data_IF_505065037214
#
_entry.id   IF_505065037214
#
_cell.length_a   1.000
_cell.length_b   1.000
_cell.length_c   1.000
_cell.angle_alpha   90.00
_cell.angle_beta   90.00
_cell.angle_gamma   90.00
#
_symmetry.space_group_name_H-M   'P 1'
#
loop_
_entity.id
_entity.type
_entity.pdbx_description
1 polymer ?
#
# COMPACT_ATOMS: atom_id res chain seq x y z
N UNK A 1 7.73 -7.85 -13.83
CA UNK A 1 6.66 -7.89 -12.99
C UNK A 1 6.89 -7.47 -12.10
N UNK A 2 6.25 -6.10 -11.30
CA UNK A 2 6.89 -5.73 -10.64
C UNK A 2 6.36 -5.96 -9.02
N UNK A 3 7.32 -5.68 -8.30
CA UNK A 3 6.67 -5.83 -6.73
C UNK A 3 7.29 -4.58 -5.67
N UNK A 4 6.44 -4.36 -4.79
CA UNK A 4 6.63 -3.21 -3.96
C UNK A 4 6.61 -3.50 -2.57
N UNK A 5 7.49 -3.55 -1.76
CA UNK A 5 7.39 -3.99 -0.36
C UNK A 5 7.28 -2.37 0.87
N UNK A 6 6.78 -2.74 1.94
CA UNK A 6 7.14 -2.05 2.46
C UNK A 6 6.56 -1.72 3.97
N UNK A 7 6.76 -0.41 4.72
CA UNK A 7 5.77 -0.33 5.73
C UNK A 7 5.17 1.45 6.29
N UNK A 8 4.59 1.66 6.55
CA UNK A 8 4.07 2.89 6.99
C UNK A 8 3.57 2.78 8.72
N UNK A 9 4.06 3.62 8.95
CA UNK A 9 3.72 4.01 10.65
C UNK A 9 2.80 4.95 10.92
N UNK A 10 1.84 4.98 11.95
CA UNK A 10 1.02 6.16 12.47
C UNK A 10 1.02 6.28 13.87
N UNK A 11 0.66 7.40 14.46
CA UNK A 11 0.28 7.72 15.30
C UNK A 11 -0.90 6.53 16.25
N UNK A 12 -1.20 6.25 17.38
CA UNK A 12 -1.95 5.63 18.19
C UNK A 12 -3.71 6.11 17.90
N UNK A 13 -3.52 7.51 17.91
CA UNK A 13 -4.46 8.63 18.10
C UNK A 13 -5.04 8.57 16.47
N UNK A 14 -4.60 8.03 15.28
CA UNK A 14 -4.85 7.77 14.28
C UNK A 14 -5.95 6.36 13.49
N UNK A 15 -5.17 5.33 14.38
CA UNK A 15 -5.64 4.17 14.47
C UNK A 15 -6.68 3.75 13.26
N UNK A 16 -8.17 4.34 14.22
CA UNK A 16 -9.20 3.88 13.50
C UNK A 16 -9.47 4.83 12.50
N UNK A 17 -9.21 5.67 11.80
CA UNK A 17 -9.34 6.19 10.50
C UNK A 17 -8.09 5.46 9.70
N UNK A 18 -7.00 5.40 9.80
CA UNK A 18 -6.10 4.53 9.24
C UNK A 18 -6.15 3.28 8.63
N UNK A 19 -7.26 2.44 9.71
CA UNK A 19 -7.48 0.84 9.46
C UNK A 19 -8.89 1.05 8.10
N UNK A 20 -9.59 1.85 9.15
CA UNK A 20 -10.52 2.53 7.26
C UNK A 20 -10.06 2.66 6.10
N UNK A 21 -8.95 3.59 6.14
CA UNK A 21 -8.58 4.11 4.89
C UNK A 21 -7.62 2.71 4.09
N UNK A 22 -6.79 1.99 5.05
CA UNK A 22 -6.22 0.88 4.24
C UNK A 22 -7.39 -0.53 3.86
N UNK A 23 -8.35 -0.22 4.66
CA UNK A 23 -9.53 -1.49 4.05
C UNK A 23 -9.93 -0.70 3.05
N UNK A 24 -10.21 0.56 2.52
CA UNK A 24 -10.71 1.19 1.84
C UNK A 24 -9.91 1.24 0.28
N UNK A 25 -8.55 1.53 0.18
CA UNK A 25 -7.52 1.79 -0.84
C UNK A 25 -6.98 0.02 -0.92
N UNK A 26 -7.38 -0.87 -0.20
CA UNK A 26 -7.39 -2.40 -0.25
C UNK A 26 -8.17 -3.15 -1.73
N UNK A 27 -9.71 -2.18 -1.09
CA UNK A 27 -10.39 -2.87 -2.07
C UNK A 27 -10.79 -2.61 -3.19
N UNK A 28 -10.24 -1.28 -3.89
CA UNK A 28 -10.26 -0.36 -4.95
C UNK A 28 -8.93 -0.64 -5.38
N UNK A 29 -7.54 -1.07 -4.78
CA UNK A 29 -6.65 -1.52 -6.03
C UNK A 29 -6.69 -2.86 -6.27
N UNK A 30 -7.40 -3.68 -5.63
CA UNK A 30 -7.40 -4.94 -5.99
C UNK A 30 -8.30 -5.12 -7.35
N UNK A 31 -8.67 -4.12 -7.54
CA UNK A 31 -9.21 -3.88 -9.15
C UNK A 31 -8.89 -3.05 -10.33
N UNK A 32 -7.62 -2.24 -9.74
CA UNK A 32 -6.65 -1.80 -11.03
C UNK A 32 -6.45 -2.76 -11.90
N UNK A 33 -6.18 -3.06 -12.76
CA UNK A 33 -5.58 -3.22 -13.99
C UNK A 33 -4.37 -3.20 -13.99
N UNK A 34 -4.03 -5.09 -13.78
CA UNK A 34 -2.89 -5.01 -13.24
C UNK A 34 -2.26 -6.04 -12.15
N UNK A 35 -3.32 -5.41 -11.30
CA UNK A 35 -3.09 -6.15 -9.92
C UNK A 35 -3.21 -7.44 -10.04
N UNK A 36 -1.72 -8.10 -9.22
CA UNK A 36 -1.82 -9.72 -8.86
C UNK A 36 -2.27 -9.82 -7.82
N UNK A 37 -1.20 -9.05 -6.55
CA UNK A 37 -1.66 -8.87 -4.92
C UNK A 37 -1.33 -7.82 -4.35
N UNK A 38 -2.26 -7.38 -3.39
CA UNK A 38 -2.33 -6.48 -2.96
C UNK A 38 -2.80 -6.29 -1.60
N UNK A 39 -1.85 -6.17 -0.55
CA UNK A 39 -2.74 -6.01 1.23
C UNK A 39 -1.64 -5.28 1.81
N UNK A 40 -1.84 -5.36 3.04
CA UNK A 40 -1.92 -4.63 4.56
C UNK A 40 -1.73 -5.61 5.81
N UNK A 41 -0.67 -5.54 7.11
CA UNK A 41 -0.84 -5.95 7.73
C UNK A 41 -0.22 -5.12 8.89
N UNK A 42 -0.81 -5.42 9.65
CA UNK A 42 0.04 -4.63 11.01
C UNK A 42 0.61 -5.74 11.24
N UNK A 43 1.91 -4.77 11.56
CA UNK A 43 3.18 -5.69 12.16
C UNK A 43 3.29 -6.00 13.36
N UNK A 44 3.71 -7.72 13.97
CA UNK A 44 3.42 -8.43 14.93
C UNK A 44 3.97 -7.56 16.42
N UNK A 45 5.57 -6.80 15.78
CA UNK A 45 6.36 -6.31 16.98
C UNK A 45 6.14 -5.01 17.12
N UNK A 46 5.24 -4.44 16.38
CA UNK A 46 5.54 -3.13 16.15
C UNK A 46 4.26 -2.10 15.83
N UNK A 47 2.70 -1.83 16.97
CA UNK A 47 1.77 -1.58 16.72
C UNK A 47 1.67 -0.03 16.09
N UNK A 48 0.89 -0.15 15.36
CA UNK A 48 0.40 0.94 14.74
C UNK A 48 1.77 1.07 13.11
N UNK A 49 1.98 0.12 13.11
CA UNK A 49 3.15 0.12 11.90
C UNK A 49 2.36 -0.94 11.05
N UNK A 50 1.92 -0.83 9.60
CA UNK A 50 1.18 -2.01 8.80
C UNK A 50 2.57 -2.02 7.37
N UNK A 51 2.48 -3.19 7.70
CA UNK A 51 3.25 -3.40 6.12
C UNK A 51 2.60 -3.87 5.05
N UNK A 52 3.12 -3.63 3.50
CA UNK A 52 2.49 -3.67 2.19
C UNK A 52 2.93 -4.57 1.76
N UNK A 53 2.44 -4.87 0.54
CA UNK A 53 2.85 -5.36 -0.40
C UNK A 53 2.28 -5.47 -1.93
N UNK A 54 2.68 -5.40 -2.72
CA UNK A 54 2.29 -5.11 -4.26
C UNK A 54 2.43 -6.04 -5.14
N UNK A 55 1.98 -6.48 -5.96
CA UNK A 55 2.33 -7.39 -7.34
C UNK A 55 1.75 -6.69 -8.63
N UNK A 56 2.25 -6.38 -9.11
CA UNK A 56 1.87 -5.84 -10.33
C UNK A 56 2.56 -6.40 -11.42
N UNK A 57 1.93 -6.75 -13.05
CA UNK A 57 2.06 -7.27 -13.92
C UNK A 57 3.11 -6.44 -14.49
N UNK A 58 3.38 -5.01 -14.92
CA UNK A 58 4.12 -4.33 -15.56
C UNK A 58 4.05 -2.98 -14.34
N UNK A 59 5.54 -2.30 -14.41
CA UNK A 59 5.47 -0.52 -14.19
C UNK A 59 4.11 0.06 -14.68
N UNK A 60 3.89 0.10 -15.99
CA UNK A 60 3.21 0.97 -16.62
C UNK A 60 1.35 0.57 -16.14
N UNK A 61 1.28 -0.60 -15.43
CA UNK A 61 -0.20 -0.46 -14.91
C UNK A 61 0.22 -0.15 -13.07
N UNK A 62 1.36 -0.39 -12.57
CA UNK A 62 1.87 0.58 -11.28
C UNK A 62 1.65 2.09 -11.32
N UNK A 63 2.25 3.02 -12.36
CA UNK A 63 2.24 3.86 -12.27
C UNK A 63 0.84 4.58 -12.68
N UNK A 64 -0.10 3.55 -13.15
CA UNK A 64 -1.69 4.10 -13.55
C UNK A 64 -2.51 3.81 -11.94
N UNK A 65 -1.94 2.74 -11.29
CA UNK A 65 -2.24 2.55 -9.77
C UNK A 65 -2.20 3.90 -8.76
N UNK A 66 -1.19 4.75 -9.34
CA UNK A 66 -0.46 5.29 -8.29
C UNK A 66 -0.91 7.10 -8.98
N UNK A 67 -1.43 6.83 -9.81
CA UNK A 67 -2.42 7.90 -10.41
C UNK A 67 -3.50 8.20 -10.18
N UNK A 68 -4.50 7.02 -10.09
CA UNK A 68 -5.51 6.60 -9.64
C UNK A 68 -6.04 7.87 -8.16
N UNK A 69 -7.60 8.00 -9.10
CA UNK A 69 -8.00 8.60 -7.42
C UNK A 69 -7.99 7.96 -5.96
N UNK A 70 -8.14 7.24 -5.83
CA UNK A 70 -8.33 6.31 -4.74
C UNK A 70 -7.23 6.17 -4.05
N UNK A 71 -5.98 6.11 -4.84
CA UNK A 71 -4.05 6.43 -4.44
C UNK A 71 -4.06 8.20 -4.06
N UNK A 72 -4.85 8.54 -4.61
CA UNK A 72 -4.65 10.46 -4.45
C UNK A 72 -5.47 11.44 -3.01
N UNK A 73 -6.68 10.18 -2.94
CA UNK A 73 -7.54 9.98 -1.71
C UNK A 73 -6.67 9.44 -0.72
N UNK A 74 -6.32 8.39 -0.23
CA UNK A 74 -5.51 8.26 0.38
C UNK A 74 -4.37 8.75 0.49
N UNK A 75 -3.68 9.46 -0.08
CA UNK A 75 -2.21 10.48 0.09
C UNK A 75 -2.99 11.60 1.02
N UNK A 76 -4.13 12.17 0.38
CA UNK A 76 -4.36 13.60 1.07
C UNK A 76 -5.11 13.26 2.13
N UNK A 77 -5.75 12.27 2.29
CA UNK A 77 -6.16 11.85 3.86
C UNK A 77 -5.17 11.94 4.97
N UNK A 78 -3.89 11.10 4.70
CA UNK A 78 -3.04 10.24 5.72
C UNK A 78 -1.36 10.74 5.72
N UNK A 79 -1.48 11.27 4.64
CA UNK A 79 0.49 11.61 4.59
C UNK A 79 0.58 12.64 5.90
N UNK A 80 0.19 13.32 6.11
CA UNK A 80 0.50 14.35 7.57
C UNK A 80 0.17 13.36 8.62
N UNK A 81 -0.44 12.44 8.69
CA UNK A 81 -0.37 11.18 9.43
C UNK A 81 0.93 10.16 9.88
N UNK A 82 1.32 10.14 8.52
CA UNK A 82 2.56 9.18 8.63
C UNK A 82 3.44 9.61 9.72
N UNK A 83 4.43 8.96 10.01
CA UNK A 83 5.59 9.17 11.19
C UNK A 83 6.39 8.52 10.92
N UNK A 84 6.32 7.65 10.17
CA UNK A 84 7.40 6.18 9.37
C UNK A 84 6.87 6.06 8.13
N UNK A 85 8.00 5.80 7.48
CA UNK A 85 7.50 4.77 5.85
C UNK A 85 8.91 4.12 5.72
N UNK A 86 8.96 3.27 5.08
CA UNK A 86 10.00 1.97 4.12
C UNK A 86 8.89 1.83 3.24
N UNK A 87 10.07 1.77 2.20
CA UNK A 87 9.29 1.02 0.51
C UNK A 87 10.58 0.85 -0.13
N UNK A 88 10.56 -0.44 -0.78
CA UNK A 88 11.28 -1.17 -1.37
C UNK A 88 10.57 -1.70 -2.94
N UNK A 89 11.61 -1.58 -4.21
CA UNK A 89 10.38 -2.07 -5.38
C UNK A 89 11.68 -2.74 -6.04
N UNK A 90 11.35 -3.84 -6.69
CA UNK A 90 11.86 -4.81 -7.20
C UNK A 90 11.40 -5.48 -8.39
N UNK A 91 12.37 -5.32 -9.61
CA UNK A 91 11.92 -6.04 -11.19
C UNK A 91 11.83 -7.19 -10.54
N UNK A 92 10.73 -8.61 -11.07
CA UNK A 92 10.45 -9.84 -10.25
C UNK A 92 10.22 -11.09 -11.38
N UNK A 93 10.69 -11.96 -11.14
CA UNK A 93 10.15 -13.24 -12.19
C UNK A 93 10.00 -14.33 -11.38
N UNK A 94 8.69 -14.60 -11.24
CA UNK A 94 7.87 -16.11 -10.51
C UNK A 94 8.36 -17.30 -10.66
N UNK A 95 9.07 -17.66 -9.88
CA UNK A 95 9.66 -19.12 -10.21
C UNK A 95 8.95 -20.46 -10.12
N UNK A 96 7.93 -20.22 -9.63
CA UNK A 96 6.56 -21.18 -9.50
C UNK A 96 5.24 -20.57 -10.16
#
# INVERSE_FOLDING_TARGET
MLIIAGSLSFSSDDREDVLTSLSEITALSRTDPGCVEYWWAEDVDEPNTFRFFEHWESQEQFDAHIAAPHERAFGERNLSRITGATARMFSATPMI
#
